data_IF_785966357739
#
_entry.id   IF_785966357739
#
_cell.length_a   1.000
_cell.length_b   1.000
_cell.length_c   1.000
_cell.angle_alpha   90.00
_cell.angle_beta   90.00
_cell.angle_gamma   90.00
#
_symmetry.space_group_name_H-M   'P 1'
#
loop_
_entity.id
_entity.type
_entity.pdbx_description
1 polymer ?
#
# COMPACT_ATOMS: atom_id res chain seq x y z
N UNK A 1 11.05 29.04 10.97
CA UNK A 1 11.61 27.99 9.99
C UNK A 1 11.28 27.06 9.64
N UNK A 2 11.72 25.97 11.08
CA UNK A 2 11.41 24.97 11.06
C UNK A 2 10.31 23.89 11.27
N UNK A 3 9.05 24.60 11.56
CA UNK A 3 7.75 24.53 11.42
C UNK A 3 7.06 23.52 10.86
N UNK A 4 8.06 24.47 9.37
CA UNK A 4 6.87 24.13 8.03
C UNK A 4 7.54 22.97 7.23
N UNK A 5 8.74 22.55 7.36
CA UNK A 5 9.21 21.46 6.73
C UNK A 5 9.35 20.01 7.18
N UNK A 6 8.77 20.01 8.92
CA UNK A 6 8.73 18.83 9.70
C UNK A 6 7.26 18.38 9.47
N UNK A 7 6.54 19.12 9.39
CA UNK A 7 4.28 19.22 9.31
C UNK A 7 4.21 17.99 7.92
N UNK A 8 5.09 18.19 6.76
CA UNK A 8 4.74 17.67 5.62
C UNK A 8 5.27 16.12 5.75
N UNK A 9 5.98 16.19 6.10
CA UNK A 9 6.65 14.34 6.48
C UNK A 9 6.07 13.67 7.48
N UNK A 10 5.67 14.32 8.64
CA UNK A 10 4.42 13.70 9.88
C UNK A 10 3.06 13.32 8.98
N UNK A 11 2.58 14.02 8.51
CA UNK A 11 1.38 14.11 7.75
C UNK A 11 1.90 13.16 6.46
N UNK A 12 2.53 12.51 6.23
CA UNK A 12 2.94 11.35 5.24
C UNK A 12 2.72 10.17 6.19
N UNK A 13 3.87 10.11 6.91
CA UNK A 13 3.98 9.23 8.25
C UNK A 13 2.34 8.86 8.71
N UNK A 14 1.58 10.10 9.26
CA UNK A 14 0.23 9.21 9.74
C UNK A 14 -0.55 9.02 8.56
N UNK A 15 -0.60 9.38 7.62
CA UNK A 15 -1.25 8.52 6.66
C UNK A 15 -1.11 7.65 6.25
N UNK A 16 0.63 7.47 6.31
CA UNK A 16 0.87 6.36 6.13
C UNK A 16 0.25 4.46 7.22
N UNK A 17 0.45 5.05 7.91
CA UNK A 17 0.29 4.52 9.27
C UNK A 17 -1.47 4.04 9.11
N UNK A 18 -2.07 4.92 8.94
CA UNK A 18 -3.60 4.69 8.81
C UNK A 18 -3.45 3.95 7.63
N UNK A 19 -3.22 4.15 6.85
CA UNK A 19 -3.66 3.35 5.64
C UNK A 19 -3.05 1.74 5.64
N UNK A 20 -2.40 1.41 6.49
CA UNK A 20 -1.58 0.26 6.89
C UNK A 20 -3.11 -0.66 8.07
N UNK A 21 -3.60 0.28 8.68
CA UNK A 21 -4.72 0.00 9.19
C UNK A 21 -5.91 -0.28 8.43
N UNK A 22 -6.51 0.64 7.53
CA UNK A 22 -7.22 0.46 6.43
C UNK A 22 -7.23 -0.41 5.55
N UNK A 23 -5.88 -1.01 5.29
CA UNK A 23 -5.66 -2.23 4.24
C UNK A 23 -6.71 -3.50 4.83
N UNK A 24 -7.22 -4.28 4.24
CA UNK A 24 -8.15 -5.50 4.52
C UNK A 24 -7.86 -6.85 3.15
N UNK A 25 -8.49 -7.77 3.26
CA UNK A 25 -8.27 -8.53 2.50
C UNK A 25 -8.92 -8.75 1.20
N UNK A 26 -8.44 -8.75 0.67
CA UNK A 26 -9.06 -8.65 -1.10
C UNK A 26 -8.83 -7.03 -1.93
N UNK A 27 -8.08 -6.57 -1.13
CA UNK A 27 -7.46 -5.05 -1.70
C UNK A 27 -6.08 -5.38 -2.82
N UNK A 28 -6.21 -4.72 -3.83
CA UNK A 28 -5.49 -4.62 -4.38
C UNK A 28 -4.12 -3.38 -3.93
N UNK A 29 -3.02 -3.65 -4.12
CA UNK A 29 -1.74 -3.16 -3.47
C UNK A 29 -0.56 -2.73 -4.04
N UNK A 30 0.61 -1.66 -3.81
CA UNK A 30 1.69 -2.03 -4.05
C UNK A 30 2.62 -2.03 -3.24
N UNK A 31 3.29 -2.64 -3.32
CA UNK A 31 4.33 -2.50 -2.69
C UNK A 31 5.58 -1.78 -2.96
N UNK A 32 6.79 -0.85 -2.13
CA UNK A 32 7.98 0.01 -2.02
C UNK A 32 8.29 -0.23 -3.28
N UNK A 33 8.93 -1.56 -3.87
CA UNK A 33 9.48 -1.96 -4.86
C UNK A 33 8.58 -2.32 -5.98
N UNK A 34 7.38 -1.53 -5.79
CA UNK A 34 6.62 -1.58 -7.56
C UNK A 34 5.76 -3.06 -7.57
N UNK A 35 6.32 -4.15 -7.08
CA UNK A 35 5.12 -4.90 -7.06
C UNK A 35 3.51 -4.94 -6.76
N UNK A 36 2.96 -5.32 -7.71
CA UNK A 36 1.27 -5.23 -7.61
C UNK A 36 0.96 -6.58 -7.09
N UNK A 37 -0.11 -6.80 -6.44
CA UNK A 37 -1.41 -7.85 -5.97
C UNK A 37 -2.58 -7.78 -4.97
N UNK A 38 -2.78 -8.76 -4.81
CA UNK A 38 -3.94 -8.88 -4.09
C UNK A 38 -3.51 -9.36 -2.62
N UNK A 39 -4.27 -8.51 -1.62
CA UNK A 39 -4.18 -8.83 -0.29
C UNK A 39 -4.75 -10.64 -0.06
N UNK A 40 -4.62 -11.60 0.17
CA UNK A 40 -5.08 -12.92 0.38
C UNK A 40 -5.16 -12.90 2.19
N UNK A 41 -4.23 -12.57 2.75
CA UNK A 41 -4.33 -12.96 4.50
C UNK A 41 -3.38 -11.47 5.06
N UNK A 42 -3.65 -11.06 6.28
CA UNK A 42 -2.79 -10.22 7.17
C UNK A 42 -2.40 -11.01 8.46
N UNK A 43 -1.55 -11.33 9.03
CA UNK A 43 -1.20 -11.86 10.11
C UNK A 43 0.14 -11.08 10.69
N UNK A 44 -0.27 -10.74 11.95
CA UNK A 44 1.06 -10.34 12.90
C UNK A 44 1.96 -9.19 12.16
N UNK A 45 1.08 -8.31 11.19
CA UNK A 45 2.23 -7.52 10.95
C UNK A 45 2.80 -7.64 9.23
N UNK A 46 2.36 -9.23 8.59
CA UNK A 46 2.63 -9.83 7.50
C UNK A 46 1.72 -9.69 6.45
N UNK A 47 1.82 -9.70 5.79
CA UNK A 47 0.70 -9.74 4.47
C UNK A 47 1.12 -10.86 3.10
N UNK A 48 0.43 -11.62 3.29
CA UNK A 48 0.30 -12.40 2.52
C UNK A 48 -0.21 -12.02 1.17
N UNK A 49 0.44 -11.31 -0.19
CA UNK A 49 0.24 -10.62 -1.65
C UNK A 49 0.31 -12.22 -2.20
N UNK A 50 -0.70 -11.96 -3.33
CA UNK A 50 -1.01 -13.03 -4.06
C UNK A 50 -0.53 -12.22 -5.37
N UNK A 51 0.09 -12.40 -5.97
CA UNK A 51 1.13 -11.87 -7.30
C UNK A 51 0.01 -12.93 -8.67
N UNK A 52 0.08 -14.15 -8.12
CA UNK A 52 -0.35 -14.85 -9.33
C UNK A 52 -1.09 -15.79 -8.71
N UNK A 53 -1.80 -16.89 -9.54
CA UNK A 53 -2.98 -17.75 -9.43
C UNK A 53 -2.82 -18.91 -7.62
N UNK A 54 -1.35 -19.02 -7.95
CA UNK A 54 -0.40 -19.96 -7.31
C UNK A 54 0.76 -19.38 -6.43
N UNK A 55 0.88 -18.23 -6.73
CA UNK A 55 2.17 -17.67 -6.57
C UNK A 55 1.80 -16.76 -4.85
N UNK A 56 2.35 -16.57 -3.81
CA UNK A 56 1.94 -15.53 -2.98
C UNK A 56 3.52 -15.68 -2.38
N UNK A 57 3.94 -14.08 -1.58
CA UNK A 57 4.53 -13.35 -1.48
C UNK A 57 4.51 -12.79 0.16
N UNK A 58 5.07 -13.10 1.17
CA UNK A 58 5.18 -12.76 2.49
C UNK A 58 6.05 -11.04 2.05
N UNK A 59 5.07 -10.01 2.65
CA UNK A 59 5.62 -8.98 2.25
C UNK A 59 5.39 -8.36 3.96
N UNK A 60 6.19 -6.83 4.63
CA UNK A 60 6.13 -6.47 5.92
C UNK A 60 4.77 -5.86 5.67
N UNK A 61 3.80 -5.32 6.44
CA UNK A 61 3.21 -4.06 6.60
C UNK A 61 3.27 -3.29 6.22
N UNK A 62 4.03 -2.80 6.66
CA UNK A 62 5.31 -1.18 6.18
C UNK A 62 5.94 -1.62 4.49
N UNK A 63 6.03 -2.38 4.25
CA UNK A 63 6.50 -2.42 2.73
C UNK A 63 6.09 -1.94 1.93
N UNK A 64 4.23 -1.77 2.27
CA UNK A 64 3.25 -1.44 1.04
C UNK A 64 3.19 0.11 0.91
N UNK A 65 2.97 0.53 -0.16
CA UNK A 65 3.23 2.10 -0.17
C UNK A 65 1.77 2.33 -0.63
N UNK A 66 1.50 3.14 0.18
CA UNK A 66 -0.19 3.95 0.13
C UNK A 66 0.06 4.80 -1.31
N UNK A 67 0.72 5.75 -1.66
CA UNK A 67 1.01 6.92 -2.56
C UNK A 67 0.99 6.13 -3.86
N UNK A 68 1.96 4.41 -4.06
CA UNK A 68 1.61 3.92 -5.22
C UNK A 68 0.25 2.86 -5.57
N UNK A 69 0.19 2.62 -4.51
CA UNK A 69 -1.38 1.69 -4.48
C UNK A 69 -2.42 2.89 -4.78
N UNK A 70 -2.60 4.41 -4.69
CA UNK A 70 -3.20 5.19 -4.81
C UNK A 70 -3.17 5.71 -6.55
N UNK A 71 -1.90 5.93 -6.77
CA UNK A 71 -1.53 6.02 -8.44
C UNK A 71 -1.88 4.79 -8.98
N UNK A 72 -1.90 3.11 -9.11
CA UNK A 72 -2.49 1.96 -9.36
C UNK A 72 -4.14 2.71 -9.58
N UNK A 73 -4.55 2.77 -8.63
CA UNK A 73 -6.08 3.08 -9.01
C UNK A 73 -6.41 3.57 -9.64
N UNK A 74 -5.79 5.01 -9.48
CA UNK A 74 -5.74 6.34 -10.52
C UNK A 74 -5.54 5.96 -12.12
N UNK A 75 -5.01 5.38 -12.26
CA UNK A 75 -4.17 4.56 -13.70
C UNK A 75 -5.87 3.96 -14.25
N UNK A 76 -6.35 2.49 -13.33
CA UNK A 76 -7.13 2.26 -13.84
C UNK A 76 -8.44 2.69 -14.27
N UNK A 77 -8.95 3.83 -13.56
CA UNK A 77 -9.76 4.96 -13.90
C UNK A 77 -9.83 5.70 -14.56
N UNK A 78 -8.25 6.16 -15.15
CA UNK A 78 -8.59 6.96 -16.17
C UNK A 78 -8.32 6.21 -17.73
N UNK A 79 -8.45 4.93 -17.60
CA UNK A 79 -8.29 4.04 -19.06
C UNK A 79 -9.45 3.75 -19.14
N UNK A 80 -11.18 4.20 -18.49
CA UNK A 80 -12.16 3.79 -18.85
C UNK A 80 -12.89 5.11 -19.30
N UNK A 81 -12.41 6.25 -19.80
CA UNK A 81 -13.16 7.06 -20.32
C UNK A 81 -12.46 7.30 -21.81
#
# INVERSE_FOLDING_TARGET
MYFFFFRPQVKKQKAQNVFEKEMGKGDEVVTSSGIIGKINKIEKGVVHLQIDQKTFVRVLQGAISKEMTENLKKATTEDSE
#
